data_IF_776648602762
#
_entry.id   IF_776648602762
#
_cell.length_a   1.000
_cell.length_b   1.000
_cell.length_c   1.000
_cell.angle_alpha   90.00
_cell.angle_beta   90.00
_cell.angle_gamma   90.00
#
_symmetry.space_group_name_H-M   'P 1'
#
loop_
_entity.id
_entity.type
_entity.pdbx_description
1 polymer ?
#
# COMPACT_ATOMS: atom_id res chain seq x y z
N UNK A 1 -16.42 -28.76 8.80
CA UNK A 1 -16.65 -26.46 8.90
C UNK A 1 -16.15 -26.25 10.02
N UNK A 2 -15.89 -26.55 11.46
CA UNK A 2 -15.65 -26.14 12.72
C UNK A 2 -13.73 -26.23 12.25
N UNK A 3 -12.94 -27.11 11.49
CA UNK A 3 -11.75 -26.61 10.87
C UNK A 3 -11.42 -25.64 10.16
N UNK A 4 -12.24 -25.25 9.78
CA UNK A 4 -11.88 -23.77 8.42
C UNK A 4 -12.09 -22.95 9.12
N UNK A 5 -13.22 -22.64 10.16
CA UNK A 5 -13.33 -22.00 11.00
C UNK A 5 -12.36 -21.23 12.30
N UNK A 6 -12.04 -22.25 12.43
CA UNK A 6 -10.85 -22.07 13.65
C UNK A 6 -9.49 -21.70 13.00
N UNK A 7 -9.18 -22.52 11.36
CA UNK A 7 -7.81 -21.98 10.50
C UNK A 7 -8.03 -20.40 10.25
N UNK A 8 -9.58 -20.38 9.76
CA UNK A 8 -9.68 -18.69 9.61
C UNK A 8 -9.06 -17.63 10.86
N UNK A 9 -9.90 -18.20 12.29
CA UNK A 9 -9.72 -17.43 13.17
C UNK A 9 -8.41 -17.32 13.26
N UNK A 10 -7.34 -18.38 13.41
CA UNK A 10 -6.03 -18.46 13.63
C UNK A 10 -5.22 -17.70 12.91
N UNK A 11 -5.58 -17.85 11.76
CA UNK A 11 -4.74 -16.59 10.95
C UNK A 11 -5.49 -15.05 10.69
N UNK A 12 -6.76 -14.91 10.86
CA UNK A 12 -6.64 -13.65 11.69
C UNK A 12 -5.81 -12.73 12.84
N UNK A 13 -6.10 -13.79 13.95
CA UNK A 13 -4.93 -13.59 14.52
C UNK A 13 -3.91 -13.37 14.47
N UNK A 14 -2.85 -14.37 13.56
CA UNK A 14 -1.85 -14.09 13.20
C UNK A 14 -1.78 -12.87 12.25
N UNK A 15 -2.59 -12.63 11.59
CA UNK A 15 -2.29 -10.84 10.58
C UNK A 15 -2.71 -9.99 11.70
N UNK A 16 -3.80 -9.96 12.94
CA UNK A 16 -3.22 -8.69 13.90
C UNK A 16 -1.91 -8.81 14.44
N UNK A 17 -1.58 -10.12 14.89
CA UNK A 17 -0.32 -9.87 15.87
C UNK A 17 1.35 -9.42 14.53
N UNK A 18 0.73 -9.65 13.57
CA UNK A 18 1.80 -9.06 12.38
C UNK A 18 1.30 -7.67 12.51
N UNK A 19 0.54 -7.44 12.26
CA UNK A 19 0.29 -5.45 12.60
C UNK A 19 0.76 -5.05 13.76
N UNK A 20 0.34 -5.80 14.22
CA UNK A 20 0.82 -4.69 15.82
C UNK A 20 2.77 -5.32 15.80
N UNK A 21 2.79 -6.15 15.69
CA UNK A 21 4.27 -6.73 15.72
C UNK A 21 5.33 -5.56 14.74
N UNK A 22 4.58 -5.61 13.70
CA UNK A 22 5.15 -4.40 12.21
C UNK A 22 4.92 -2.65 12.94
N UNK A 23 3.86 -2.78 13.59
CA UNK A 23 3.62 -1.13 14.43
C UNK A 23 4.87 -0.84 14.59
N UNK A 24 6.01 -0.71 13.76
CA UNK A 24 7.12 0.02 14.06
C UNK A 24 7.11 1.44 13.85
N UNK A 25 6.68 2.38 14.56
CA UNK A 25 6.41 3.61 14.59
C UNK A 25 7.02 4.26 13.83
N UNK A 26 7.64 4.80 12.26
CA UNK A 26 8.24 6.37 11.80
C UNK A 26 8.11 7.20 12.03
N UNK A 27 8.90 7.68 12.74
CA UNK A 27 8.89 9.70 12.30
C UNK A 27 8.70 9.48 10.85
N UNK A 28 8.58 9.89 10.52
CA UNK A 28 8.84 10.46 9.03
C UNK A 28 9.43 12.62 9.31
N UNK A 29 10.02 13.01 8.86
CA UNK A 29 10.36 14.79 8.94
C UNK A 29 9.90 15.24 7.55
N UNK A 30 9.05 15.71 7.28
CA UNK A 30 9.23 16.63 5.94
C UNK A 30 9.31 17.74 5.71
N UNK A 31 10.49 18.68 5.41
CA UNK A 31 10.48 19.60 5.81
C UNK A 31 10.23 20.48 6.82
N UNK A 32 8.84 20.79 7.32
CA UNK A 32 8.46 21.59 8.81
C UNK A 32 7.21 20.45 9.61
N UNK A 33 6.70 19.64 8.28
CA UNK A 33 6.15 18.54 9.19
C UNK A 33 6.54 17.04 9.44
N UNK A 34 6.26 16.56 10.80
CA UNK A 34 6.37 15.42 11.57
C UNK A 34 4.94 14.61 11.44
N UNK A 35 5.33 13.53 10.68
CA UNK A 35 4.44 12.46 10.82
C UNK A 35 4.81 11.15 11.10
N UNK A 36 3.94 10.45 12.00
CA UNK A 36 4.47 9.49 12.65
C UNK A 36 3.44 8.60 12.32
N UNK A 37 3.91 7.20 12.20
CA UNK A 37 2.92 6.22 11.11
C UNK A 37 3.64 5.13 11.03
N UNK A 38 2.55 3.80 11.36
CA UNK A 38 3.65 2.69 11.07
C UNK A 38 4.17 2.28 9.99
N UNK A 39 5.32 1.63 10.13
CA UNK A 39 6.32 1.36 8.62
C UNK A 39 5.70 1.12 7.53
N UNK A 40 4.22 -0.67 7.69
CA UNK A 40 3.70 -0.99 6.89
C UNK A 40 3.01 0.22 6.69
N UNK A 41 1.89 0.59 7.44
CA UNK A 41 1.02 1.80 6.30
C UNK A 41 1.67 2.58 5.65
N UNK A 42 3.15 3.03 6.27
CA UNK A 42 3.99 3.86 4.94
C UNK A 42 4.25 3.15 3.58
N UNK A 43 4.63 2.02 3.88
CA UNK A 43 4.57 1.15 2.62
C UNK A 43 3.32 1.43 1.43
N UNK A 44 2.22 0.65 2.54
CA UNK A 44 1.08 0.54 1.58
C UNK A 44 0.67 2.23 0.66
N UNK A 45 1.00 3.53 1.45
CA UNK A 45 0.51 4.13 0.82
C UNK A 45 1.57 4.40 -0.36
N UNK A 46 3.06 4.42 0.07
CA UNK A 46 3.95 4.97 -0.98
C UNK A 46 3.58 3.68 -2.51
N UNK A 47 3.23 2.33 -1.93
CA UNK A 47 2.74 1.63 -3.53
C UNK A 47 1.78 2.09 -4.16
N UNK A 48 0.73 2.58 -3.39
CA UNK A 48 -0.55 3.29 -3.88
C UNK A 48 -0.31 4.22 -5.10
N UNK A 49 0.32 5.16 -4.30
CA UNK A 49 0.97 6.64 -4.88
C UNK A 49 1.42 6.30 -6.02
N UNK A 50 2.77 5.11 -6.47
CA UNK A 50 3.43 4.13 -7.04
C UNK A 50 2.57 4.25 -8.23
N UNK A 51 1.84 3.08 -7.79
CA UNK A 51 -0.02 2.51 -8.96
C UNK A 51 -0.49 3.87 -9.30
N UNK A 52 -0.90 4.89 -8.68
CA UNK A 52 -1.91 6.00 -8.87
C UNK A 52 -0.63 6.94 -10.13
N UNK A 53 0.20 7.11 -9.79
CA UNK A 53 1.51 8.03 -10.81
C UNK A 53 1.46 7.51 -11.66
N UNK A 54 1.88 5.62 -11.82
CA UNK A 54 2.01 5.22 -12.80
C UNK A 54 0.65 4.71 -14.13
N UNK A 55 -0.45 4.67 -13.18
CA UNK A 55 -1.86 4.81 -14.03
C UNK A 55 -2.02 5.70 -14.72
N UNK A 56 -1.64 7.07 -13.92
CA UNK A 56 -1.57 8.20 -14.53
C UNK A 56 -0.72 8.74 -16.11
N UNK A 57 0.32 8.26 -15.85
CA UNK A 57 1.62 8.39 -16.94
C UNK A 57 1.09 7.27 -18.03
N UNK A 58 0.56 6.28 -17.66
CA UNK A 58 0.84 5.32 -18.58
C UNK A 58 -0.71 5.65 -19.68
N UNK A 59 -1.67 6.33 -18.75
CA UNK A 59 -3.01 6.73 -20.00
C UNK A 59 -2.88 8.03 -20.38
N UNK A 60 -1.70 9.00 -19.83
CA UNK A 60 -1.46 10.21 -20.50
C UNK A 60 -0.24 9.87 -21.80
N UNK A 61 0.24 7.95 -21.56
CA UNK A 61 1.25 7.29 -22.89
C UNK A 61 0.30 7.27 -23.78
N UNK A 62 -0.72 6.32 -23.21
CA UNK A 62 -1.38 5.49 -24.03
C UNK A 62 -2.59 6.34 -25.28
N UNK A 63 -2.41 7.68 -24.93
CA UNK A 63 -2.94 9.08 -25.71
C UNK A 63 -2.35 9.60 -26.82
N UNK A 64 -0.38 8.98 -27.02
CA UNK A 64 0.06 9.64 -27.96
C UNK A 64 0.19 8.70 -29.07
N UNK A 65 -0.04 7.31 -28.78
CA UNK A 65 0.24 5.84 -29.79
C UNK A 65 -1.25 6.28 -30.93
N UNK A 66 -2.29 7.07 -30.81
CA UNK A 66 -2.96 6.98 -31.64
C UNK A 66 -2.69 8.47 -33.05
N UNK A 67 -1.87 9.24 -32.61
CA UNK A 67 -1.82 10.31 -33.70
C UNK A 67 -1.05 10.01 -34.68
N UNK A 68 0.29 8.71 -34.45
CA UNK A 68 1.00 8.52 -35.37
C UNK A 68 1.25 7.53 -36.45
N UNK A 69 -0.61 7.25 -36.81
CA UNK A 69 -0.67 6.71 -37.81
C UNK A 69 -2.21 6.48 -38.84
N UNK A 70 -2.19 8.37 -38.67
CA UNK A 70 -2.99 8.76 -40.12
C UNK A 70 -1.95 9.69 -41.02
#
# INVERSE_FOLDING_TARGET
MKFKIILSLVVAALVVIFIVQNVAVVDIKFLFWKLSMSRSLMMFFLIIIGAVVGWFLKGASVRRQKEDQE
#
